data_IF_945121958598
#
_entry.id   IF_945121958598
#
_cell.length_a   1.000
_cell.length_b   1.000
_cell.length_c   1.000
_cell.angle_alpha   90.00
_cell.angle_beta   90.00
_cell.angle_gamma   90.00
#
_symmetry.space_group_name_H-M   'P 1'
#
loop_
_entity.id
_entity.type
_entity.pdbx_description
1 polymer ?
#
# COMPACT_ATOMS: atom_id res chain seq x y z
N UNK A 1 -46.98 2.98 24.00
CA UNK A 1 -45.98 2.99 22.40
C UNK A 1 -45.02 2.45 22.80
N UNK A 2 -44.50 1.65 22.62
CA UNK A 2 -43.17 0.97 22.72
C UNK A 2 -43.39 -0.52 20.94
N UNK A 3 -42.50 -0.03 20.45
CA UNK A 3 -42.46 -1.14 19.30
C UNK A 3 -41.91 -1.11 17.77
N UNK A 4 -40.51 -1.40 17.98
CA UNK A 4 -39.66 -2.40 16.51
C UNK A 4 -39.42 -1.18 15.68
N UNK A 5 -38.05 -1.38 15.44
CA UNK A 5 -37.01 -0.82 14.58
C UNK A 5 -36.64 -1.89 13.63
N UNK A 6 -36.92 -2.15 12.36
CA UNK A 6 -36.77 -3.45 11.48
C UNK A 6 -35.64 -2.89 11.08
N UNK A 7 -34.54 -3.83 11.18
CA UNK A 7 -33.41 -3.49 10.57
C UNK A 7 -33.59 -4.35 9.21
N UNK A 8 -32.99 -3.85 7.95
CA UNK A 8 -32.65 -4.55 6.74
C UNK A 8 -31.80 -5.89 6.78
N UNK A 9 -32.79 -6.67 5.90
CA UNK A 9 -31.77 -7.85 5.77
C UNK A 9 -31.07 -7.75 3.88
N UNK A 10 -29.89 -7.66 3.83
CA UNK A 10 -29.44 -8.27 2.72
C UNK A 10 -29.43 -9.78 2.28
N UNK A 11 -30.13 -9.64 1.13
CA UNK A 11 -30.33 -11.08 0.80
C UNK A 11 -29.28 -11.26 -0.40
N UNK A 12 -28.42 -12.26 -0.35
CA UNK A 12 -27.46 -12.60 -1.61
C UNK A 12 -27.72 -14.11 -1.63
N UNK A 13 -28.50 -14.60 -3.17
CA UNK A 13 -28.40 -15.71 -3.98
C UNK A 13 -28.63 -15.08 -5.15
N UNK A 14 -28.32 -15.84 -6.30
CA UNK A 14 -27.91 -16.95 -7.15
C UNK A 14 -27.21 -16.67 -8.56
N UNK A 15 -26.62 -17.70 -8.65
CA UNK A 15 -26.07 -18.04 -9.88
C UNK A 15 -26.82 -17.97 -11.44
N UNK A 16 -25.91 -18.19 -12.45
CA UNK A 16 -25.92 -18.77 -13.99
C UNK A 16 -26.79 -18.00 -14.91
N UNK A 17 -26.52 -18.06 -15.92
CA UNK A 17 -25.35 -19.33 -17.04
C UNK A 17 -24.69 -19.19 -18.24
N UNK A 18 -23.78 -19.42 -18.48
CA UNK A 18 -23.03 -20.47 -19.78
C UNK A 18 -23.50 -19.23 -21.23
N UNK A 19 -22.39 -19.37 -21.79
CA UNK A 19 -22.17 -20.12 -22.94
C UNK A 19 -20.27 -20.29 -23.78
N UNK A 20 -20.23 -21.27 -24.39
CA UNK A 20 -18.71 -21.77 -24.55
C UNK A 20 -18.03 -21.06 -25.54
N UNK A 21 -16.99 -20.93 -25.38
CA UNK A 21 -16.23 -20.48 -26.66
C UNK A 21 -14.27 -21.04 -26.57
N UNK A 22 -14.52 -22.38 -26.91
CA UNK A 22 -13.39 -23.09 -27.74
C UNK A 22 -11.80 -23.35 -27.08
N UNK A 23 -11.46 -24.23 -26.67
CA UNK A 23 -10.25 -24.80 -26.58
C UNK A 23 -9.45 -24.74 -27.86
N UNK A 24 -8.34 -23.34 -27.75
CA UNK A 24 -7.08 -23.24 -28.76
C UNK A 24 -6.03 -24.13 -28.10
N UNK A 25 -5.69 -25.31 -27.91
CA UNK A 25 -4.32 -25.97 -27.30
C UNK A 25 -3.25 -25.57 -28.64
N UNK A 26 -1.70 -25.10 -28.45
CA UNK A 26 -0.55 -25.22 -29.20
C UNK A 26 0.50 -24.49 -28.31
N UNK A 27 1.42 -25.41 -27.11
CA UNK A 27 2.47 -25.68 -27.63
C UNK A 27 3.23 -24.18 -26.84
N UNK A 28 3.98 -24.50 -25.78
CA UNK A 28 5.67 -24.59 -24.99
C UNK A 28 5.97 -23.07 -26.09
N UNK A 29 6.24 -22.20 -24.92
CA UNK A 29 8.21 -21.74 -24.86
C UNK A 29 7.92 -20.57 -23.45
N UNK A 30 8.33 -21.65 -22.25
CA UNK A 30 9.00 -19.83 -21.10
C UNK A 30 10.52 -19.74 -21.35
N UNK A 31 11.31 -18.55 -21.63
CA UNK A 31 11.30 -18.19 -20.10
C UNK A 31 11.50 -16.58 -20.04
N UNK A 32 10.28 -15.73 -19.47
CA UNK A 32 10.06 -14.65 -18.87
C UNK A 32 9.12 -14.58 -18.30
N UNK A 33 8.92 -14.36 -17.18
CA UNK A 33 8.56 -13.75 -16.43
C UNK A 33 8.43 -12.02 -16.20
N UNK A 34 8.05 -11.50 -17.80
CA UNK A 34 7.50 -9.54 -17.27
C UNK A 34 6.13 -9.75 -16.44
N UNK A 35 6.12 -9.64 -15.17
CA UNK A 35 5.33 -9.10 -14.23
C UNK A 35 5.45 -7.88 -14.95
N UNK A 36 4.43 -7.17 -15.52
CA UNK A 36 4.26 -5.97 -15.79
C UNK A 36 3.10 -6.07 -15.01
N UNK A 37 3.30 -5.62 -13.70
CA UNK A 37 2.29 -4.46 -13.04
C UNK A 37 1.61 -3.16 -13.59
N UNK A 38 0.77 -3.94 -14.29
CA UNK A 38 -0.47 -2.96 -14.84
C UNK A 38 -0.42 -1.77 -13.98
N UNK A 39 0.68 -0.61 -13.75
CA UNK A 39 0.20 0.52 -13.28
C UNK A 39 -1.19 1.20 -13.92
N UNK A 40 -2.19 1.29 -12.67
CA UNK A 40 -3.48 2.17 -13.19
C UNK A 40 -3.50 2.94 -13.90
N UNK A 41 -2.62 3.57 -13.63
CA UNK A 41 -2.20 4.95 -13.99
C UNK A 41 -1.91 5.24 -14.97
N UNK A 42 -1.38 4.49 -16.28
CA UNK A 42 -0.80 4.44 -17.00
C UNK A 42 -1.85 5.31 -18.17
N UNK A 43 -3.10 5.57 -17.91
CA UNK A 43 -4.22 6.41 -18.63
C UNK A 43 -4.12 7.81 -18.92
N UNK A 44 -3.79 8.36 -17.68
CA UNK A 44 -3.92 9.83 -17.29
C UNK A 44 -2.75 10.48 -16.49
N UNK A 45 -1.47 9.47 -16.13
CA UNK A 45 -0.34 9.82 -15.71
C UNK A 45 0.82 10.04 -16.57
N UNK A 46 0.28 9.77 -18.30
CA UNK A 46 1.42 10.10 -18.66
C UNK A 46 1.34 11.63 -19.55
N UNK A 47 -0.01 12.18 -18.96
CA UNK A 47 -0.31 13.52 -19.70
C UNK A 47 0.33 14.83 -18.66
N UNK A 48 0.32 14.40 -17.05
CA UNK A 48 0.55 15.44 -15.92
C UNK A 48 1.27 14.52 -15.24
N UNK A 49 2.82 14.37 -14.88
CA UNK A 49 3.23 13.53 -14.23
C UNK A 49 2.66 14.32 -12.17
N UNK A 50 2.58 15.21 -12.15
CA UNK A 50 2.46 15.76 -10.81
C UNK A 50 0.51 15.09 -10.45
N UNK A 51 0.27 14.95 -11.68
CA UNK A 51 -1.44 14.16 -11.22
C UNK A 51 -1.35 12.62 -10.83
N UNK A 52 0.40 12.29 -11.20
CA UNK A 52 0.15 10.53 -11.14
C UNK A 52 1.12 10.44 -9.50
N UNK A 53 1.81 11.65 -9.13
CA UNK A 53 2.04 11.79 -7.81
C UNK A 53 1.11 11.84 -6.88
N UNK A 54 0.38 12.38 -7.20
CA UNK A 54 -1.22 12.99 -6.11
C UNK A 54 -1.65 11.84 -5.95
N UNK A 55 -1.85 10.81 -6.89
CA UNK A 55 -2.52 9.83 -6.49
C UNK A 55 -2.37 8.68 -6.28
N UNK A 56 -0.67 8.45 -6.50
CA UNK A 56 0.39 7.34 -5.42
C UNK A 56 -0.01 8.10 -4.31
N UNK A 57 0.18 9.13 -3.76
CA UNK A 57 0.24 9.61 -2.48
C UNK A 57 -1.27 9.93 -1.62
N UNK A 58 -1.80 9.99 -2.67
CA UNK A 58 -3.45 9.48 -1.91
C UNK A 58 -3.67 8.03 -1.19
N UNK A 59 -3.01 7.26 -1.96
CA UNK A 59 -2.95 5.61 -1.92
C UNK A 59 -2.02 5.41 -0.51
N UNK A 60 -1.09 6.19 -0.07
CA UNK A 60 -0.36 5.48 0.91
C UNK A 60 -1.01 5.59 2.31
N UNK A 61 -0.46 4.75 3.27
CA UNK A 61 -1.00 4.76 4.28
C UNK A 61 0.19 5.56 5.40
N UNK A 62 1.31 6.08 5.20
CA UNK A 62 1.97 6.90 5.72
C UNK A 62 2.63 6.47 6.77
N UNK A 63 3.36 7.20 7.91
CA UNK A 63 4.23 6.26 8.99
C UNK A 63 3.18 5.91 10.09
N UNK A 64 2.26 6.22 10.12
CA UNK A 64 1.46 5.62 11.53
C UNK A 64 0.32 4.58 11.10
N UNK A 65 -0.02 4.27 9.77
CA UNK A 65 -0.58 2.83 9.35
C UNK A 65 0.47 2.19 9.02
N UNK A 66 1.64 1.66 8.98
CA UNK A 66 2.21 1.01 9.15
C UNK A 66 2.77 0.13 10.99
N UNK A 67 2.32 1.45 11.63
CA UNK A 67 2.28 0.58 13.13
C UNK A 67 1.63 -0.53 13.75
N UNK A 68 2.15 -1.34 14.03
CA UNK A 68 1.07 -2.61 14.58
C UNK A 68 0.36 -2.12 15.38
N UNK A 69 -0.79 -2.90 15.46
CA UNK A 69 -2.09 -2.87 16.41
C UNK A 69 -2.05 -3.62 17.28
N UNK A 70 -2.53 -3.53 18.52
CA UNK A 70 -3.46 -4.62 19.90
C UNK A 70 -4.36 -5.22 19.36
N UNK A 71 -4.20 -6.22 18.28
CA UNK A 71 -5.48 -6.80 17.35
C UNK A 71 -5.63 -8.39 18.90
N UNK A 72 -6.65 -8.78 17.75
CA UNK A 72 -6.86 -10.14 18.59
C UNK A 72 -6.22 -11.48 17.78
N UNK A 73 -5.54 -10.86 17.07
CA UNK A 73 -4.81 -12.00 16.02
C UNK A 73 -3.31 -11.23 15.68
N UNK A 74 -2.33 -11.91 16.59
CA UNK A 74 -0.77 -11.13 16.00
C UNK A 74 -0.55 -11.90 14.61
N UNK A 75 -1.26 -13.21 13.88
CA UNK A 75 -0.94 -13.46 12.62
C UNK A 75 -1.34 -12.51 11.71
N UNK A 76 -2.33 -12.50 11.52
CA UNK A 76 -3.41 -11.46 10.60
C UNK A 76 -2.73 -9.93 10.63
N UNK A 77 -2.22 -9.25 11.75
CA UNK A 77 -1.60 -8.23 12.28
C UNK A 77 -0.72 -8.11 11.45
N UNK A 78 0.25 -9.11 11.63
CA UNK A 78 1.80 -9.36 10.62
C UNK A 78 1.52 -9.38 9.45
N UNK A 79 0.51 -10.65 8.44
CA UNK A 79 0.20 -10.09 7.37
C UNK A 79 -0.24 -8.87 6.91
N UNK A 80 -1.21 -8.18 7.63
CA UNK A 80 -1.86 -6.53 7.70
C UNK A 80 -0.40 -5.93 7.12
N UNK A 81 0.54 -5.62 8.54
CA UNK A 81 2.00 -4.93 8.18
C UNK A 81 3.17 -5.13 6.97
N UNK A 82 2.84 -6.19 7.21
CA UNK A 82 3.92 -6.88 5.56
C UNK A 82 3.65 -6.35 4.58
N UNK A 83 2.29 -6.80 3.85
CA UNK A 83 1.45 -5.92 3.05
C UNK A 83 1.38 -4.51 3.10
N UNK A 84 0.93 -3.79 3.70
CA UNK A 84 1.20 -2.42 3.95
C UNK A 84 1.87 -2.25 3.33
N UNK A 85 3.46 -2.15 4.50
CA UNK A 85 4.95 -1.85 4.21
C UNK A 85 5.20 -1.79 2.79
N UNK A 86 5.39 -3.42 2.15
CA UNK A 86 5.62 -3.48 1.10
C UNK A 86 5.12 -2.73 -0.52
N UNK A 87 3.78 -2.54 -0.14
CA UNK A 87 2.98 -1.43 -0.81
C UNK A 87 3.13 -0.47 -0.61
N UNK A 88 3.60 0.62 0.65
CA UNK A 88 4.22 1.72 0.49
C UNK A 88 5.04 1.88 0.47
N UNK A 89 6.40 1.09 0.48
CA UNK A 89 7.23 1.47 -0.36
C UNK A 89 7.32 1.28 -1.65
N UNK A 90 6.64 0.73 -2.28
CA UNK A 90 6.05 0.66 -3.75
C UNK A 90 5.83 1.85 -4.63
N UNK A 91 4.34 2.71 -3.85
CA UNK A 91 4.05 3.71 -3.78
C UNK A 91 4.82 4.66 -3.61
N UNK A 92 5.62 5.15 -2.65
CA UNK A 92 6.51 6.07 -2.69
C UNK A 92 7.35 5.97 -3.99
N UNK A 93 8.19 4.75 -4.10
CA UNK A 93 9.18 4.78 -5.00
C UNK A 93 8.18 5.37 -6.51
N UNK A 94 7.19 4.77 -6.51
CA UNK A 94 6.66 5.02 -8.44
C UNK A 94 6.20 6.82 -7.98
N UNK A 95 6.17 7.60 -6.63
CA UNK A 95 5.45 8.85 -6.52
C UNK A 95 6.99 9.41 -6.96
N UNK A 96 8.21 9.23 -6.93
CA UNK A 96 9.36 9.73 -7.56
C UNK A 96 9.20 10.30 -8.88
N UNK A 97 8.42 9.52 -9.56
CA UNK A 97 8.96 9.18 -11.34
C UNK A 97 8.16 10.59 -11.61
N UNK A 98 6.88 11.09 -10.70
CA UNK A 98 6.21 11.92 -10.57
C UNK A 98 6.24 13.36 -9.99
N UNK A 99 6.94 13.22 -8.80
CA UNK A 99 7.48 14.06 -7.88
C UNK A 99 8.24 15.11 -8.44
N UNK A 100 8.22 16.23 -8.44
CA UNK A 100 9.66 17.30 -8.22
C UNK A 100 10.94 16.48 -8.20
N UNK A 101 12.29 16.59 -8.37
CA UNK A 101 13.46 16.22 -8.11
C UNK A 101 13.69 17.00 -6.10
N UNK A 102 13.02 17.78 -5.80
CA UNK A 102 13.54 18.41 -4.48
C UNK A 102 13.02 17.21 -3.17
N UNK A 103 11.68 16.45 -4.13
CA UNK A 103 10.98 15.49 -3.14
C UNK A 103 11.07 14.62 -3.23
N UNK A 104 12.46 13.80 -4.34
CA UNK A 104 12.41 11.93 -4.36
C UNK A 104 13.71 12.07 -3.48
N UNK A 105 14.70 12.63 -2.62
CA UNK A 105 14.69 12.48 -1.66
C UNK A 105 13.60 12.01 -0.19
N UNK A 106 12.90 12.62 -0.37
CA UNK A 106 11.91 12.89 1.08
C UNK A 106 11.37 11.20 0.99
N UNK A 107 10.84 11.16 -0.37
CA UNK A 107 10.22 10.00 -0.97
C UNK A 107 10.96 8.83 -0.79
N UNK A 108 11.89 8.22 -1.24
CA UNK A 108 12.87 7.50 -0.89
C UNK A 108 13.50 7.04 0.46
N UNK A 109 13.42 8.35 1.56
CA UNK A 109 13.55 8.04 2.86
C UNK A 109 12.31 7.25 3.66
N UNK A 110 11.35 7.84 2.80
CA UNK A 110 10.16 7.16 3.54
C UNK A 110 10.26 5.66 2.81
N UNK A 111 10.55 5.39 1.51
CA UNK A 111 10.24 4.15 0.96
C UNK A 111 11.07 3.17 1.69
N UNK A 112 12.65 3.19 1.91
CA UNK A 112 12.91 2.48 3.03
C UNK A 112 13.02 2.78 4.90
N UNK A 113 12.17 3.39 4.91
CA UNK A 113 11.42 2.86 6.00
C UNK A 113 10.47 2.28 5.94
N UNK A 114 9.65 2.16 4.90
CA UNK A 114 8.79 1.38 5.12
C UNK A 114 9.07 -0.14 4.82
N UNK A 115 10.25 -0.53 4.36
CA UNK A 115 11.42 -1.56 3.66
C UNK A 115 11.64 -2.14 5.37
N UNK A 116 12.03 -1.13 6.15
CA UNK A 116 13.01 -1.40 7.39
C UNK A 116 11.55 -2.07 8.23
N UNK A 117 10.36 -1.79 8.07
CA UNK A 117 9.32 -1.85 9.13
C UNK A 117 9.20 -3.17 8.37
N UNK A 118 8.63 -3.71 6.97
CA UNK A 118 8.75 -4.76 7.04
C UNK A 118 9.68 -5.71 7.34
N UNK A 119 11.14 -5.43 7.29
CA UNK A 119 11.57 -6.42 7.52
C UNK A 119 11.62 -6.62 8.89
N UNK A 120 11.72 -6.07 9.95
CA UNK A 120 11.58 -5.64 11.57
C UNK A 120 10.64 -6.97 11.89
N UNK A 121 9.37 -6.43 11.66
CA UNK A 121 8.07 -7.04 11.71
C UNK A 121 7.88 -8.63 10.85
N UNK A 122 9.13 -8.82 10.09
CA UNK A 122 9.51 -10.54 9.59
C UNK A 122 9.64 -11.35 10.54
N UNK A 123 10.70 -10.77 11.79
CA UNK A 123 11.36 -11.18 12.47
C UNK A 123 10.67 -10.99 13.60
N UNK A 124 9.60 -10.34 13.98
CA UNK A 124 8.41 -10.45 14.97
C UNK A 124 7.98 -11.48 15.03
N UNK A 125 8.03 -11.94 16.58
CA UNK A 125 7.62 -13.48 16.86
C UNK A 125 6.23 -12.94 17.79
N UNK A 126 5.87 -11.67 18.49
CA UNK A 126 4.37 -11.87 18.69
C UNK A 126 4.13 -9.92 18.31
N UNK A 127 3.10 -9.14 19.23
CA UNK A 127 3.07 -7.60 19.05
C UNK A 127 3.90 -7.08 19.78
N UNK A 128 4.38 -7.38 21.22
CA UNK A 128 5.28 -6.73 22.02
C UNK A 128 7.03 -6.81 21.50
N UNK A 129 7.21 -8.26 20.63
CA UNK A 129 8.61 -7.84 20.02
C UNK A 129 8.85 -7.25 18.89
N UNK A 130 7.39 -6.88 18.09
CA UNK A 130 7.35 -6.39 16.86
C UNK A 130 7.31 -4.70 17.26
N UNK A 131 6.68 -4.37 18.60
CA UNK A 131 6.87 -2.88 19.14
C UNK A 131 8.14 -2.43 19.53
N UNK A 132 8.52 -3.30 20.23
CA UNK A 132 10.30 -3.10 20.51
C UNK A 132 11.17 -3.00 19.37
N UNK A 133 10.86 -3.96 18.35
CA UNK A 133 11.67 -3.41 16.81
C UNK A 133 11.63 -2.35 16.29
N UNK A 134 10.34 -1.77 16.09
CA UNK A 134 10.08 -0.78 15.28
C UNK A 134 10.55 0.25 16.34
N UNK A 135 10.51 0.56 17.81
CA UNK A 135 11.26 1.59 18.46
C UNK A 135 12.58 1.30 18.25
N UNK A 136 13.24 0.49 17.66
CA UNK A 136 14.74 0.22 17.55
C UNK A 136 15.21 1.23 15.78
N UNK A 137 14.19 1.17 15.05
CA UNK A 137 14.02 1.52 13.92
C UNK A 137 13.61 3.06 13.92
N UNK A 138 13.05 3.64 14.96
CA UNK A 138 13.02 4.91 15.09
C UNK A 138 12.07 6.11 14.05
N UNK A 139 11.24 6.97 14.60
CA UNK A 139 10.82 7.79 13.44
C UNK A 139 11.82 9.17 14.34
N UNK A 140 12.96 9.32 13.35
CA UNK A 140 14.20 10.13 13.92
C UNK A 140 13.84 11.35 12.73
N UNK A 141 14.28 12.66 12.96
CA UNK A 141 14.18 14.06 13.12
C UNK A 141 14.22 13.58 11.43
N UNK A 142 14.67 12.83 10.81
CA UNK A 142 15.00 12.85 9.17
C UNK A 142 13.72 12.22 8.34
N UNK A 143 13.24 11.24 9.39
CA UNK A 143 12.18 10.67 8.39
C UNK A 143 10.76 11.56 8.24
N UNK A 144 10.53 12.30 9.82
CA UNK A 144 9.68 13.33 10.07
C UNK A 144 10.02 14.52 9.27
N UNK A 145 10.93 14.99 9.10
CA UNK A 145 11.45 16.33 8.24
C UNK A 145 10.68 15.55 6.56
N UNK A 146 10.91 14.62 6.06
CA UNK A 146 10.60 14.01 4.85
C UNK A 146 9.36 13.50 4.79
N UNK A 147 8.59 12.87 5.98
CA UNK A 147 7.14 12.98 5.72
C UNK A 147 6.65 14.60 5.75
N UNK A 148 6.90 15.42 6.53
CA UNK A 148 6.61 16.86 6.44
C UNK A 148 6.84 17.29 5.27
N UNK A 149 7.49 16.81 4.25
CA UNK A 149 8.24 17.59 3.22
C UNK A 149 6.80 17.11 2.17
N UNK A 150 6.62 15.79 2.05
CA UNK A 150 6.09 15.36 1.35
C UNK A 150 4.42 15.83 1.75
N UNK A 151 4.00 15.43 2.97
CA UNK A 151 2.46 16.14 2.93
C UNK A 151 2.15 17.85 2.71
N UNK A 152 3.26 18.55 3.15
CA UNK A 152 3.43 19.87 2.71
C UNK A 152 3.31 20.08 0.78
N UNK A 153 3.81 19.03 0.16
CA UNK A 153 3.54 19.34 -1.21
C UNK A 153 2.21 19.08 -1.77
N UNK A 154 1.98 17.89 -1.08
CA UNK A 154 0.97 17.26 -1.62
C UNK A 154 -0.13 18.45 -1.30
N UNK A 155 -0.57 19.09 -0.13
CA UNK A 155 -1.21 19.92 0.44
C UNK A 155 -1.18 21.16 -0.64
N UNK A 156 -0.41 21.52 -1.36
CA UNK A 156 0.27 22.32 -2.00
C UNK A 156 -0.58 22.16 -3.57
N UNK A 157 -0.45 20.74 -4.20
CA UNK A 157 -0.06 20.33 -5.59
C UNK A 157 -1.43 19.82 -5.66
N UNK A 158 -2.40 18.50 -5.10
CA UNK A 158 -3.10 17.65 -5.33
C UNK A 158 -4.48 17.78 -5.12
#
# INVERSE_FOLDING_TARGET
MAGVLLFAVLGLVSCGSENPGTVASSTTTNPGSNSTVIDPYTGNAAQNPDIAACLLLADTVGLDGLVPIDSSSWRDERERILVDAQRESTLLRLAVRGAPPELAPALETLATHAERVAEEISLATNYADAMNRLESTGVDTELRAAADAVAAWRDTNC
#
